data_IF_732759105238
#
_entry.id   IF_732759105238
#
_cell.length_a   1.000
_cell.length_b   1.000
_cell.length_c   1.000
_cell.angle_alpha   90.00
_cell.angle_beta   90.00
_cell.angle_gamma   90.00
#
_symmetry.space_group_name_H-M   'P 1'
#
loop_
_entity.id
_entity.type
_entity.pdbx_description
1 polymer ?
#
# COMPACT_ATOMS: atom_id res chain seq x y z
N UNK A 1 11.59 -15.82 35.85
CA UNK A 1 10.33 -16.29 35.64
C UNK A 1 9.49 -16.46 34.20
N UNK A 2 9.78 -17.73 33.54
CA UNK A 2 9.21 -17.75 32.03
C UNK A 2 7.90 -17.49 31.87
N UNK A 3 7.00 -16.31 31.12
CA UNK A 3 6.27 -16.29 30.68
C UNK A 3 5.18 -17.31 29.76
N UNK A 4 4.25 -17.83 29.73
CA UNK A 4 3.32 -19.05 28.76
C UNK A 4 3.52 -18.55 27.61
N UNK A 5 4.20 -18.77 26.92
CA UNK A 5 3.47 -18.32 25.43
C UNK A 5 2.04 -18.85 24.82
N UNK A 6 1.41 -17.91 24.73
CA UNK A 6 -0.07 -17.58 23.95
C UNK A 6 0.02 -17.78 22.53
N UNK A 7 -0.06 -18.84 22.07
CA UNK A 7 0.05 -19.03 20.72
C UNK A 7 -1.66 -18.33 20.16
N UNK A 8 -1.35 -17.20 19.36
CA UNK A 8 -2.77 -16.61 18.74
C UNK A 8 -3.48 -17.47 17.88
N UNK A 9 -4.85 -17.59 17.72
CA UNK A 9 -5.55 -18.58 16.69
C UNK A 9 -5.58 -17.83 15.25
N UNK A 10 -5.36 -18.74 13.73
CA UNK A 10 -5.02 -18.26 12.74
C UNK A 10 -6.19 -17.57 12.23
N UNK A 11 -5.72 -15.96 11.58
CA UNK A 11 -7.18 -15.67 11.03
C UNK A 11 -7.08 -16.31 9.73
N UNK A 12 -8.53 -17.41 9.38
CA UNK A 12 -8.86 -17.74 8.44
C UNK A 12 -10.13 -18.36 8.59
N UNK A 13 -10.62 -19.23 9.40
CA UNK A 13 -11.72 -20.10 9.93
C UNK A 13 -13.14 -19.16 9.93
N UNK A 14 -13.10 -18.17 10.12
CA UNK A 14 -14.87 -17.73 10.37
C UNK A 14 -15.50 -17.18 9.09
N UNK A 15 -14.72 -16.88 7.83
CA UNK A 15 -15.66 -16.64 6.74
C UNK A 15 -16.88 -17.54 6.15
N UNK A 16 -16.76 -18.77 7.03
CA UNK A 16 -17.21 -19.94 5.47
C UNK A 16 -18.84 -20.43 7.31
N UNK A 17 -18.47 -20.32 8.21
CA UNK A 17 -19.69 -20.35 9.22
C UNK A 17 -20.82 -19.95 8.83
N UNK A 18 -20.92 -18.50 8.37
CA UNK A 18 -22.02 -17.27 8.92
C UNK A 18 -22.69 -17.59 7.33
N UNK A 19 -22.92 -18.38 6.37
CA UNK A 19 -24.00 -18.75 5.58
C UNK A 19 -24.51 -19.82 5.24
N UNK A 20 -23.95 -20.91 6.26
CA UNK A 20 -24.62 -22.30 6.46
C UNK A 20 -25.86 -21.89 7.79
N UNK A 21 -25.90 -21.24 8.43
CA UNK A 21 -27.24 -20.92 9.61
C UNK A 21 -28.25 -20.51 8.97
N UNK A 22 -28.61 -20.34 8.00
CA UNK A 22 -29.94 -19.09 7.29
C UNK A 22 -30.87 -20.93 6.86
N UNK A 23 -30.23 -21.75 6.46
CA UNK A 23 -31.04 -22.84 5.55
C UNK A 23 -31.77 -23.84 6.83
N UNK A 24 -31.66 -23.83 8.23
CA UNK A 24 -32.50 -24.71 9.19
C UNK A 24 -33.51 -23.99 9.59
N UNK A 25 -34.42 -23.27 9.40
CA UNK A 25 -35.66 -22.50 10.38
C UNK A 25 -37.27 -23.00 9.52
N UNK A 26 -37.90 -24.04 9.83
CA UNK A 26 -38.85 -24.29 9.04
C UNK A 26 -39.91 -23.55 8.94
N UNK A 27 -40.44 -22.83 7.71
CA UNK A 27 -41.21 -21.87 7.73
C UNK A 27 -43.07 -22.74 8.02
N UNK A 28 -43.25 -22.14 9.03
CA UNK A 28 -44.70 -22.49 9.35
C UNK A 28 -45.44 -21.09 9.08
N UNK A 29 -46.36 -21.25 8.24
CA UNK A 29 -47.20 -20.46 7.19
C UNK A 29 -47.86 -18.95 8.80
N UNK A 30 -46.77 -18.14 8.35
CA UNK A 30 -47.62 -16.69 9.04
C UNK A 30 -48.29 -15.76 8.06
N UNK A 31 -49.48 -15.68 7.77
CA UNK A 31 -50.32 -14.93 7.06
C UNK A 31 -49.20 -13.34 6.78
N UNK A 32 -48.57 -12.93 6.30
CA UNK A 32 -47.57 -11.91 6.42
C UNK A 32 -48.50 -10.18 6.00
N UNK A 33 -48.35 -9.66 6.42
CA UNK A 33 -49.47 -8.02 6.03
C UNK A 33 -48.59 -7.71 5.14
N UNK A 34 -49.31 -6.79 4.24
CA UNK A 34 -48.79 -6.87 2.73
C UNK A 34 -47.65 -5.69 2.61
N UNK A 35 -47.15 -5.23 3.45
CA UNK A 35 -46.17 -3.59 3.43
C UNK A 35 -44.78 -4.05 4.08
N UNK A 36 -44.46 -5.44 4.47
CA UNK A 36 -43.37 -5.11 5.29
C UNK A 36 -42.10 -5.67 4.60
N UNK A 37 -41.69 -6.35 3.61
CA UNK A 37 -40.84 -7.01 2.86
C UNK A 37 -39.80 -6.00 2.22
N UNK A 38 -40.04 -4.77 1.92
CA UNK A 38 -38.79 -3.80 1.73
C UNK A 38 -38.15 -3.24 2.77
N UNK A 39 -39.07 -2.69 3.60
CA UNK A 39 -37.87 -1.93 4.79
C UNK A 39 -37.48 -3.01 5.53
N UNK A 40 -37.72 -4.64 5.68
CA UNK A 40 -37.26 -5.46 6.12
C UNK A 40 -35.63 -5.57 5.51
N UNK A 41 -36.11 -5.79 4.16
CA UNK A 41 -34.92 -6.25 3.24
C UNK A 41 -33.86 -4.85 3.11
N UNK A 42 -33.99 -3.22 3.21
CA UNK A 42 -33.45 -2.36 3.90
C UNK A 42 -32.58 -2.25 4.76
N UNK A 43 -33.38 -3.10 5.72
CA UNK A 43 -32.57 -2.70 7.11
C UNK A 43 -31.53 -3.85 7.20
N UNK A 44 -32.01 -5.59 6.45
CA UNK A 44 -30.64 -6.40 6.38
C UNK A 44 -29.42 -5.90 5.50
N UNK A 45 -29.69 -4.75 4.37
CA UNK A 45 -28.26 -4.30 3.51
C UNK A 45 -28.21 -3.39 4.61
N UNK A 46 -28.59 -2.23 5.11
CA UNK A 46 -27.73 -1.32 6.23
C UNK A 46 -26.96 -2.01 7.29
N UNK A 47 -28.03 -3.20 7.62
CA UNK A 47 -26.96 -3.90 8.47
C UNK A 47 -25.64 -4.40 8.16
N UNK A 48 -25.73 -5.21 6.89
CA UNK A 48 -24.09 -5.84 6.29
C UNK A 48 -23.62 -4.42 5.99
N UNK A 49 -23.92 -3.56 5.84
CA UNK A 49 -22.98 -2.30 5.19
C UNK A 49 -22.30 -1.84 6.28
N UNK A 50 -23.12 -1.86 7.39
CA UNK A 50 -22.79 -1.11 8.82
C UNK A 50 -21.55 -2.34 9.43
N UNK A 51 -21.84 -3.24 9.49
CA UNK A 51 -20.91 -4.06 9.97
C UNK A 51 -19.54 -4.43 9.11
N UNK A 52 -20.00 -4.39 7.91
CA UNK A 52 -18.50 -4.59 6.69
C UNK A 52 -17.77 -3.10 7.23
N UNK A 53 -18.46 -1.99 7.27
CA UNK A 53 -17.55 -0.35 7.46
C UNK A 53 -16.74 -0.80 8.52
N UNK A 54 -17.53 -1.47 9.94
CA UNK A 54 -17.26 -1.26 11.54
C UNK A 54 -15.88 -2.56 10.99
N UNK A 55 -15.61 -3.53 10.19
CA UNK A 55 -14.89 -4.40 10.47
C UNK A 55 -13.61 -3.84 9.70
N UNK A 56 -13.77 -3.13 8.44
CA UNK A 56 -12.91 -2.25 7.67
C UNK A 56 -12.22 -1.02 8.83
N UNK A 57 -12.75 -0.39 9.54
CA UNK A 57 -12.34 0.38 10.27
C UNK A 57 -11.62 -0.08 11.31
N UNK A 58 -12.01 -0.97 12.19
CA UNK A 58 -10.90 -1.94 12.64
C UNK A 58 -9.77 -2.11 12.92
N UNK A 59 -9.61 -2.81 11.46
CA UNK A 59 -8.91 -3.10 10.51
C UNK A 59 -7.94 -2.24 10.35
N UNK A 60 -8.05 -0.80 10.01
CA UNK A 60 -7.00 0.08 9.80
C UNK A 60 -6.54 0.60 10.83
N UNK A 61 -7.66 0.49 11.94
CA UNK A 61 -7.20 0.92 12.88
C UNK A 61 -6.03 0.32 13.92
N UNK A 62 -6.68 -1.51 13.59
CA UNK A 62 -4.85 -2.57 13.67
C UNK A 62 -3.65 -1.92 13.22
N UNK A 63 -3.78 -1.62 11.73
CA UNK A 63 -2.82 -2.00 11.20
C UNK A 63 -2.05 -0.30 11.30
N UNK A 64 -2.88 0.83 11.82
CA UNK A 64 -2.03 2.23 11.82
C UNK A 64 -1.41 2.22 13.31
N UNK A 65 -1.77 1.07 14.20
CA UNK A 65 -1.46 1.00 15.27
C UNK A 65 -0.09 0.35 15.62
N UNK A 66 0.04 -0.68 14.49
CA UNK A 66 1.22 -1.78 13.69
C UNK A 66 2.46 -0.93 13.30
N UNK A 67 2.05 0.28 12.47
CA UNK A 67 2.81 1.23 12.23
C UNK A 67 3.61 2.16 12.96
N UNK A 68 2.93 2.72 13.67
CA UNK A 68 3.36 3.65 15.06
C UNK A 68 4.30 2.77 15.78
N UNK A 69 4.09 1.30 15.96
CA UNK A 69 4.83 0.64 17.02
C UNK A 69 6.49 0.25 16.23
N UNK A 70 5.84 0.63 15.13
CA UNK A 70 6.99 -0.12 14.49
C UNK A 70 8.03 1.63 13.93
N UNK A 71 7.07 2.75 13.88
CA UNK A 71 7.74 3.90 14.49
C UNK A 71 8.45 4.05 15.65
N UNK A 72 8.04 4.09 16.56
CA UNK A 72 8.66 3.99 17.99
C UNK A 72 9.45 2.65 18.17
N UNK A 73 9.68 1.53 17.70
CA UNK A 73 10.93 0.66 18.08
C UNK A 73 11.71 1.49 16.91
N UNK A 74 11.90 1.96 15.81
CA UNK A 74 12.61 2.18 15.43
C UNK A 74 13.81 3.51 15.77
N UNK A 75 13.04 4.55 16.30
CA UNK A 75 13.10 5.44 17.00
C UNK A 75 14.26 5.49 18.05
N UNK A 76 13.75 4.47 19.08
CA UNK A 76 14.39 3.65 20.26
C UNK A 76 15.86 2.78 19.93
N UNK A 77 15.89 2.32 19.04
CA UNK A 77 16.73 1.74 18.59
C UNK A 77 18.20 2.67 17.69
N UNK A 78 17.42 3.73 17.47
CA UNK A 78 18.61 4.96 16.84
C UNK A 78 18.93 6.23 18.15
N UNK A 79 18.05 6.19 19.19
CA UNK A 79 19.27 6.40 20.24
C UNK A 79 20.02 5.90 21.23
N UNK A 80 20.98 6.78 21.42
CA UNK A 80 22.20 6.43 22.53
C UNK A 80 21.73 5.70 23.60
N UNK A 81 22.26 4.36 23.89
CA UNK A 81 22.43 3.53 25.40
C UNK A 81 21.99 4.34 26.41
N UNK A 82 22.31 5.42 26.65
CA UNK A 82 22.57 6.41 27.98
C UNK A 82 21.21 7.06 27.70
N UNK A 83 20.80 7.33 26.49
CA UNK A 83 19.62 8.31 26.91
C UNK A 83 18.08 6.88 26.42
N UNK A 84 17.93 5.39 26.37
CA UNK A 84 17.07 4.73 26.71
C UNK A 84 16.89 4.11 27.90
N UNK A 85 17.93 4.23 29.08
CA UNK A 85 18.15 4.38 30.11
C UNK A 85 17.73 5.22 31.07
N UNK A 86 17.63 6.28 30.44
CA UNK A 86 17.07 8.00 30.96
C UNK A 86 15.89 7.57 30.99
N UNK A 87 14.97 8.38 32.40
CA UNK A 87 13.68 8.44 32.25
C UNK A 87 13.63 9.85 31.03
N UNK A 88 12.27 9.42 30.84
CA UNK A 88 11.81 10.14 29.47
C UNK A 88 11.48 11.80 29.76
N UNK A 89 11.19 12.27 31.22
CA UNK A 89 10.92 13.07 31.97
C UNK A 89 12.62 14.06 31.67
N UNK A 90 13.58 13.39 31.76
CA UNK A 90 14.82 13.59 31.86
C UNK A 90 15.35 14.46 30.74
N UNK A 91 15.23 13.07 29.17
CA UNK A 91 15.63 13.12 28.22
C UNK A 91 14.60 14.21 27.80
N UNK A 92 13.83 14.80 27.94
CA UNK A 92 13.03 15.65 27.07
C UNK A 92 13.46 17.33 27.70
N UNK A 93 14.11 17.23 28.79
CA UNK A 93 14.24 18.57 29.33
C UNK A 93 15.61 18.79 28.67
N UNK A 94 16.73 17.79 28.36
CA UNK A 94 17.65 17.99 27.75
C UNK A 94 17.42 18.90 26.36
N UNK A 95 16.68 18.07 26.13
CA UNK A 95 16.11 18.96 24.25
C UNK A 95 15.27 20.29 24.57
N UNK A 96 14.60 20.65 25.65
CA UNK A 96 13.85 21.54 25.85
C UNK A 96 15.31 22.58 26.13
N UNK A 97 16.43 22.82 27.20
CA UNK A 97 17.47 23.42 27.67
C UNK A 97 17.78 24.36 26.02
N UNK A 98 18.12 23.46 24.52
CA UNK A 98 18.72 24.03 23.69
C UNK A 98 18.29 25.47 23.18
N UNK A 99 16.74 25.06 23.10
CA UNK A 99 15.97 26.03 22.59
C UNK A 99 15.54 27.07 23.24
N UNK A 100 16.31 27.13 24.15
CA UNK A 100 16.20 28.91 24.85
C UNK A 100 17.26 30.03 24.77
N UNK A 101 18.19 29.04 24.62
CA UNK A 101 19.68 29.67 24.81
C UNK A 101 19.86 30.06 22.77
N UNK A 102 19.86 30.88 22.04
CA UNK A 102 20.53 30.76 20.84
C UNK A 102 19.10 32.21 20.18
N UNK A 103 19.48 33.10 19.67
CA UNK A 103 21.16 33.56 18.74
C UNK A 103 21.61 34.77 19.41
N UNK A 104 22.41 35.37 19.63
CA UNK A 104 23.23 36.40 19.80
C UNK A 104 23.90 35.98 18.44
N UNK A 105 23.82 36.77 16.83
CA UNK A 105 25.11 36.93 15.94
C UNK A 105 26.55 37.09 16.43
N UNK A 106 27.17 36.00 16.45
CA UNK A 106 28.42 36.40 16.10
C UNK A 106 29.07 36.66 14.87
N UNK A 107 29.47 37.46 14.63
CA UNK A 107 30.23 38.17 13.16
C UNK A 107 31.73 37.39 13.19
N UNK A 108 31.72 36.29 12.44
CA UNK A 108 33.50 35.87 12.16
C UNK A 108 33.83 35.27 10.97
N UNK A 109 34.29 36.78 10.72
CA UNK A 109 34.83 36.05 9.13
C UNK A 109 36.14 34.91 9.65
N UNK A 110 36.00 33.76 8.23
CA UNK A 110 37.85 33.24 8.33
C UNK A 110 37.92 32.40 7.87
N UNK A 111 38.23 32.86 6.29
CA UNK A 111 39.17 32.00 5.49
C UNK A 111 38.91 30.20 5.07
N UNK A 112 38.76 30.46 3.79
CA UNK A 112 39.23 28.53 3.41
C UNK A 112 40.62 28.42 3.23
N UNK A 113 40.87 27.15 3.26
CA UNK A 113 41.91 26.90 1.60
C UNK A 113 41.87 26.05 1.26
N UNK A 114 41.60 26.02 0.00
CA UNK A 114 42.05 25.06 -1.00
C UNK A 114 42.62 23.50 -0.93
N UNK A 115 42.71 22.88 -0.55
CA UNK A 115 43.21 20.99 -1.24
C UNK A 115 43.06 20.18 -2.14
N UNK A 116 43.64 20.19 -3.34
CA UNK A 116 43.68 19.64 -4.29
C UNK A 116 44.59 17.98 -4.05
N UNK A 117 44.71 17.37 -4.43
CA UNK A 117 45.04 16.16 -3.69
C UNK A 117 44.39 15.03 -4.81
N UNK A 118 44.38 14.86 -5.83
CA UNK A 118 43.96 13.86 -6.94
C UNK A 118 44.96 12.40 -6.52
N UNK A 119 44.61 11.23 -6.57
CA UNK A 119 45.08 10.01 -6.85
C UNK A 119 44.89 9.34 -7.90
N UNK A 120 46.05 8.82 -8.61
CA UNK A 120 45.27 8.18 -9.79
C UNK A 120 45.20 6.28 -9.09
N UNK A 121 44.46 5.95 -9.65
CA UNK A 121 43.69 4.39 -9.35
C UNK A 121 43.42 3.61 -10.85
N UNK A 122 43.38 3.22 -11.32
CA UNK A 122 43.36 2.39 -12.18
C UNK A 122 42.03 2.31 -12.90
N UNK A 123 41.51 2.36 -14.22
CA UNK A 123 40.46 1.97 -14.73
C UNK A 123 40.56 0.33 -15.02
N UNK A 124 39.30 -0.25 -14.04
CA UNK A 124 38.72 -1.59 -14.76
C UNK A 124 37.48 -1.72 -14.99
N UNK A 125 36.75 -2.21 -15.90
CA UNK A 125 35.72 -1.96 -16.44
C UNK A 125 34.41 -1.69 -15.24
N UNK A 126 33.47 -0.87 -15.06
CA UNK A 126 32.75 -0.50 -14.49
C UNK A 126 31.34 -1.09 -14.95
N UNK A 127 31.23 -2.81 -14.82
CA UNK A 127 30.24 -3.72 -15.11
C UNK A 127 28.70 -2.78 -13.79
N UNK A 128 28.08 -2.33 -15.05
CA UNK A 128 27.03 -2.09 -14.14
C UNK A 128 26.30 -2.31 -13.07
N UNK A 129 26.95 -2.63 -11.84
CA UNK A 129 26.12 -3.67 -10.90
C UNK A 129 24.28 -3.05 -10.85
N UNK A 130 23.61 -4.20 -10.70
CA UNK A 130 22.53 -4.10 -10.77
C UNK A 130 21.87 -3.16 -9.53
N UNK A 131 21.26 -2.01 -9.84
CA UNK A 131 21.05 -1.13 -9.32
C UNK A 131 19.87 -1.31 -7.76
N UNK A 132 19.36 -2.53 -8.09
CA UNK A 132 18.56 -2.95 -6.65
C UNK A 132 17.64 -3.78 -7.46
N UNK A 133 16.70 -4.76 -6.59
CA UNK A 133 15.62 -5.89 -6.79
C UNK A 133 14.75 -6.05 -5.58
N UNK A 134 14.17 -7.02 -5.86
CA UNK A 134 14.02 -7.81 -4.34
C UNK A 134 14.80 -9.01 -4.16
N UNK A 135 14.83 -9.37 -3.15
CA UNK A 135 15.81 -10.26 -2.54
C UNK A 135 14.94 -11.41 -2.10
N UNK A 136 15.43 -12.66 -2.00
CA UNK A 136 14.69 -14.15 -1.92
C UNK A 136 15.06 -13.75 -0.13
N UNK A 137 15.50 -13.53 0.92
CA UNK A 137 15.86 -12.93 2.16
C UNK A 137 14.86 -11.86 2.72
N UNK A 138 13.96 -11.27 1.81
CA UNK A 138 12.88 -9.89 1.92
C UNK A 138 11.97 -9.55 0.61
N UNK A 139 11.42 -10.72 0.79
CA UNK A 139 10.55 -10.38 -0.78
C UNK A 139 9.40 -9.69 -0.94
N UNK A 140 9.09 -8.81 0.53
CA UNK A 140 8.10 -7.78 0.47
C UNK A 140 8.31 -6.25 -0.02
N UNK A 141 9.57 -6.02 -0.18
CA UNK A 141 9.80 -4.67 -0.73
C UNK A 141 11.24 -4.67 -1.53
N UNK A 142 11.11 -3.89 -2.38
CA UNK A 142 12.46 -3.40 -3.24
C UNK A 142 14.08 -3.27 -1.96
N UNK A 143 14.84 -3.55 -2.20
CA UNK A 143 16.22 -3.46 -1.77
C UNK A 143 16.76 -2.46 -2.75
N UNK A 144 17.29 -1.36 -2.81
CA UNK A 144 17.64 0.20 -3.28
C UNK A 144 19.20 0.24 -2.87
N UNK A 145 20.26 -0.30 -3.40
CA UNK A 145 22.01 -0.11 -3.59
C UNK A 145 22.17 1.78 -2.89
N UNK A 146 22.43 1.63 -1.88
CA UNK A 146 22.65 3.29 -1.62
C UNK A 146 23.93 3.26 -0.19
N UNK A 147 24.15 4.10 0.07
CA UNK A 147 24.68 4.47 1.31
C UNK A 147 23.61 4.37 2.18
N UNK A 148 24.01 3.61 3.48
CA UNK A 148 23.26 3.56 4.55
C UNK A 148 22.63 5.14 5.11
N UNK A 149 21.98 5.43 5.74
CA UNK A 149 21.45 6.42 6.42
C UNK A 149 21.85 7.07 8.02
N UNK A 150 22.88 6.18 8.39
CA UNK A 150 22.97 5.96 9.37
C UNK A 150 24.32 7.00 9.73
N UNK A 151 24.88 7.72 10.62
CA UNK A 151 25.93 8.86 11.03
C UNK A 151 27.07 8.17 11.02
N UNK A 152 27.52 7.05 11.04
CA UNK A 152 28.85 6.61 11.31
C UNK A 152 29.26 5.43 9.99
N UNK A 153 28.32 5.46 8.87
CA UNK A 153 28.38 4.49 7.58
C UNK A 153 29.02 3.16 8.01
N UNK A 154 28.66 2.77 9.32
CA UNK A 154 28.68 1.74 9.65
C UNK A 154 27.56 0.64 10.20
N UNK A 155 26.79 -0.42 9.85
CA UNK A 155 25.74 -1.28 9.90
C UNK A 155 26.36 -2.45 9.56
N UNK A 156 25.19 -3.48 10.02
CA UNK A 156 24.97 -4.78 9.93
C UNK A 156 24.78 -5.36 9.05
N UNK A 157 24.57 -6.19 8.74
CA UNK A 157 24.02 -7.24 7.24
C UNK A 157 22.87 -7.82 8.41
N UNK A 158 21.72 -7.67 8.31
CA UNK A 158 20.79 -8.49 8.43
C UNK A 158 20.56 -9.93 8.32
N UNK A 159 21.21 -10.62 7.33
CA UNK A 159 21.71 -11.82 7.10
C UNK A 159 22.83 -12.65 7.85
N UNK A 160 23.62 -12.35 7.56
CA UNK A 160 25.28 -12.37 8.27
C UNK A 160 24.99 -11.61 9.38
N UNK A 161 24.79 -11.40 9.71
CA UNK A 161 25.21 -10.45 11.03
C UNK A 161 26.19 -9.63 11.38
N UNK A 162 26.82 -9.38 10.43
CA UNK A 162 28.87 -8.89 9.56
C UNK A 162 28.34 -7.33 9.95
N UNK A 163 29.10 -7.04 10.13
CA UNK A 163 29.31 -5.47 10.27
C UNK A 163 30.59 -4.78 8.96
N UNK A 164 29.59 -4.00 8.32
CA UNK A 164 30.10 -3.78 7.05
C UNK A 164 30.12 -1.90 6.96
N UNK A 165 30.74 -1.14 5.95
CA UNK A 165 31.13 -0.19 6.04
C UNK A 165 30.71 0.27 4.38
N UNK A 166 30.41 1.30 4.57
CA UNK A 166 29.81 1.88 2.91
C UNK A 166 28.46 1.62 2.06
N UNK A 167 28.47 0.97 1.07
CA UNK A 167 27.00 1.16 0.37
C UNK A 167 26.69 -0.16 0.82
N UNK A 168 25.39 -0.58 1.65
CA UNK A 168 24.25 -1.54 1.53
C UNK A 168 23.07 -1.92 0.20
N UNK A 169 22.71 -2.26 0.25
CA UNK A 169 21.28 -2.98 -0.28
C UNK A 169 20.40 -2.74 0.86
N UNK A 170 19.79 -1.41 0.81
CA UNK A 170 19.20 -1.28 2.12
C UNK A 170 17.75 -1.14 1.22
N UNK A 171 16.44 -1.42 2.21
CA UNK A 171 14.77 -1.42 2.10
C UNK A 171 14.85 0.08 2.76
N UNK A 172 13.95 1.42 2.40
CA UNK A 172 13.13 2.34 3.06
C UNK A 172 12.13 1.89 3.92
N UNK A 173 11.32 1.07 3.56
CA UNK A 173 10.20 0.30 4.16
C UNK A 173 10.54 -0.02 5.58
N UNK A 174 11.53 -1.03 5.73
CA UNK A 174 11.78 -1.87 7.25
C UNK A 174 13.00 -1.60 7.49
N UNK A 175 13.53 -0.64 6.94
CA UNK A 175 15.38 -0.74 7.55
C UNK A 175 16.07 -1.92 6.80
N UNK A 176 15.69 -2.73 6.73
CA UNK A 176 16.54 -4.36 5.75
C UNK A 176 17.64 -4.34 5.39
N UNK A 177 18.93 -4.40 5.78
CA UNK A 177 20.50 -4.10 5.01
C UNK A 177 20.94 -5.59 4.44
N UNK A 178 21.45 -5.54 3.67
CA UNK A 178 22.22 -6.83 3.19
C UNK A 178 23.27 -6.35 2.28
N UNK A 179 24.40 -6.78 2.53
CA UNK A 179 25.56 -6.95 2.38
C UNK A 179 25.85 -7.18 1.22
N UNK A 180 27.11 -7.02 0.10
CA UNK A 180 26.90 -7.54 -1.48
C UNK A 180 27.18 -8.85 -1.70
N UNK A 181 27.71 -9.70 -0.62
CA UNK A 181 27.79 -11.58 -0.47
C UNK A 181 26.50 -11.51 -0.48
N UNK A 182 25.64 -10.97 0.11
CA UNK A 182 23.84 -12.26 0.99
C UNK A 182 23.47 -11.48 -0.26
N UNK A 183 23.16 -10.32 -1.01
CA UNK A 183 22.67 -10.60 -2.04
C UNK A 183 22.90 -11.10 -2.95
N UNK A 184 24.43 -11.22 -3.75
CA UNK A 184 24.47 -11.86 -5.05
C UNK A 184 24.08 -13.58 -4.69
N UNK A 185 23.98 -14.10 -3.65
CA UNK A 185 23.70 -15.41 -3.02
C UNK A 185 22.11 -15.65 -3.13
N UNK A 186 21.55 -14.32 -3.03
CA UNK A 186 19.77 -14.29 -3.32
C UNK A 186 19.59 -14.11 -4.53
N UNK A 187 20.32 -13.49 -5.47
CA UNK A 187 20.23 -13.43 -6.86
C UNK A 187 19.99 -14.48 -7.73
N UNK A 188 21.10 -15.37 -7.53
CA UNK A 188 20.90 -16.96 -7.87
C UNK A 188 20.02 -17.87 -7.79
N UNK A 189 19.13 -17.70 -6.81
CA UNK A 189 17.88 -18.56 -6.76
C UNK A 189 16.65 -17.74 -7.53
N UNK A 190 16.92 -16.73 -8.04
CA UNK A 190 16.01 -16.19 -8.88
C UNK A 190 16.47 -16.20 -10.05
N UNK A 191 17.66 -16.78 -10.51
CA UNK A 191 18.15 -17.14 -12.00
C UNK A 191 17.99 -18.62 -12.13
N UNK A 192 17.40 -19.19 -11.59
CA UNK A 192 16.90 -20.52 -11.59
C UNK A 192 15.86 -21.01 -13.33
N UNK A 193 16.65 -20.55 -14.04
CA UNK A 193 15.96 -20.74 -15.40
C UNK A 193 15.27 -22.02 -15.23
N UNK A 194 13.63 -21.64 -15.32
CA UNK A 194 12.81 -22.63 -15.37
C UNK A 194 13.32 -23.81 -16.79
N UNK A 195 13.53 -25.00 -16.39
CA UNK A 195 14.13 -26.01 -16.98
C UNK A 195 13.29 -25.96 -18.08
N UNK A 196 13.83 -25.35 -19.49
CA UNK A 196 13.46 -25.29 -20.58
C UNK A 196 12.85 -26.93 -20.82
N UNK A 197 11.76 -27.27 -20.68
CA UNK A 197 11.61 -28.73 -21.78
C UNK A 197 12.44 -28.88 -22.78
N UNK A 198 13.11 -29.77 -22.61
CA UNK A 198 14.00 -30.27 -23.48
C UNK A 198 12.93 -31.26 -24.18
N UNK A 199 12.41 -30.99 -25.26
CA UNK A 199 11.35 -31.60 -25.89
C UNK A 199 11.85 -32.90 -26.30
N UNK A 200 11.39 -34.20 -25.08
CA UNK A 200 11.67 -35.42 -25.29
C UNK A 200 11.45 -36.09 -26.70
N UNK A 201 12.07 -36.61 -27.51
CA UNK A 201 11.82 -37.01 -28.86
C UNK A 201 11.98 -38.37 -28.42
N UNK A 202 11.26 -38.92 -28.26
CA UNK A 202 11.21 -40.37 -27.91
C UNK A 202 9.01 -40.50 -28.56
N UNK A 203 8.81 -41.32 -29.61
CA UNK A 203 9.37 -42.53 -30.38
C UNK A 203 8.55 -43.03 -31.05
N UNK A 204 8.09 -43.33 -32.13
CA UNK A 204 7.14 -44.37 -33.02
C UNK A 204 6.06 -45.31 -31.98
N UNK A 205 5.01 -45.33 -31.94
CA UNK A 205 4.10 -46.58 -32.07
C UNK A 205 3.01 -46.04 -32.89
N UNK A 206 2.43 -46.79 -34.08
CA UNK A 206 1.67 -46.64 -34.93
C UNK A 206 0.30 -47.21 -34.44
N UNK A 207 -0.28 -46.48 -33.97
CA UNK A 207 -2.12 -46.99 -33.80
C UNK A 207 -2.82 -45.92 -34.64
N UNK A 208 -3.03 -46.58 -35.67
CA UNK A 208 -4.65 -46.61 -36.38
C UNK A 208 -5.52 -46.79 -35.65
N UNK A 209 -6.55 -45.70 -35.66
CA UNK A 209 -8.03 -46.01 -35.45
C UNK A 209 -8.74 -44.37 -35.24
N UNK A 210 -9.22 -44.23 -36.76
CA UNK A 210 -10.55 -43.78 -36.83
C UNK A 210 -10.70 -42.58 -35.79
N UNK A 211 -11.15 -41.24 -36.59
CA UNK A 211 -12.67 -40.38 -36.53
C UNK A 211 -13.57 -40.35 -35.60
N UNK A 212 -13.29 -39.06 -34.85
CA UNK A 212 -14.02 -39.21 -34.11
C UNK A 212 -14.72 -37.28 -33.32
N UNK A 213 -15.31 -36.48 -33.95
CA UNK A 213 -15.96 -34.88 -33.73
C UNK A 213 -15.57 -34.93 -32.16
N UNK A 214 -15.20 -34.01 -31.56
CA UNK A 214 -15.39 -33.04 -30.64
C UNK A 214 -14.64 -32.17 -30.73
N UNK A 215 -15.07 -30.77 -31.28
CA UNK A 215 -15.49 -29.47 -30.49
C UNK A 215 -14.92 -29.26 -29.07
N UNK A 216 -14.17 -29.17 -28.63
CA UNK A 216 -14.11 -28.57 -27.19
C UNK A 216 -13.75 -26.79 -27.30
N UNK A 217 -14.02 -26.19 -26.98
CA UNK A 217 -13.00 -24.67 -26.83
C UNK A 217 -12.23 -24.76 -25.59
N UNK A 218 -10.72 -24.20 -25.92
CA UNK A 218 -9.95 -24.08 -25.34
C UNK A 218 -10.40 -22.58 -24.37
N UNK A 219 -10.59 -22.83 -22.91
CA UNK A 219 -10.21 -21.48 -22.13
C UNK A 219 -9.14 -20.50 -22.35
N UNK A 220 -9.50 -19.71 -22.84
CA UNK A 220 -8.48 -18.96 -22.94
C UNK A 220 -8.97 -17.72 -21.70
N UNK A 221 -7.78 -17.50 -21.25
CA UNK A 221 -7.41 -16.91 -19.85
C UNK A 221 -7.32 -15.27 -20.35
N UNK A 222 -8.35 -14.32 -20.63
CA UNK A 222 -8.21 -13.13 -21.17
C UNK A 222 -7.50 -12.84 -19.53
N UNK A 223 -6.93 -12.30 -18.92
CA UNK A 223 -7.26 -10.89 -17.63
C UNK A 223 -7.12 -9.55 -18.79
N UNK A 224 -8.54 -9.73 -18.67
CA UNK A 224 -8.74 -8.66 -18.92
C UNK A 224 -9.39 -7.44 -17.73
N UNK A 225 -8.37 -6.55 -17.02
CA UNK A 225 -7.98 -5.33 -16.24
C UNK A 225 -9.89 -4.62 -16.68
N UNK A 226 -11.18 -4.77 -16.52
CA UNK A 226 -12.44 -4.50 -16.71
C UNK A 226 -12.44 -3.25 -15.34
N UNK A 227 -11.77 -2.44 -15.58
CA UNK A 227 -12.34 -1.56 -14.58
C UNK A 227 -13.55 -0.80 -14.98
N UNK A 228 -14.68 -0.75 -14.36
CA UNK A 228 -15.80 -0.28 -14.59
C UNK A 228 -16.98 -0.77 -15.30
N UNK A 229 -17.50 -1.49 -15.21
CA UNK A 229 -18.39 -2.01 -15.62
C UNK A 229 -20.17 -2.33 -15.17
N UNK A 230 -21.04 -1.24 -14.82
CA UNK A 230 -22.70 -1.56 -14.98
C UNK A 230 -23.64 -2.06 -14.14
N UNK A 231 -23.18 -1.18 -12.64
CA UNK A 231 -24.55 -1.22 -11.92
C UNK A 231 -25.54 -0.82 -12.64
N UNK A 232 -25.40 0.10 -13.42
CA UNK A 232 -26.82 0.72 -13.56
C UNK A 232 -28.00 0.16 -14.59
N UNK A 233 -26.99 -1.02 -15.10
CA UNK A 233 -28.00 -1.92 -16.10
C UNK A 233 -29.17 -2.80 -15.32
N UNK A 234 -28.85 -3.43 -14.06
CA UNK A 234 -29.79 -4.18 -13.82
C UNK A 234 -31.34 -3.81 -12.93
N UNK A 235 -31.17 -2.38 -12.58
CA UNK A 235 -32.54 -2.12 -11.85
C UNK A 235 -33.79 -1.81 -12.67
N UNK A 236 -33.32 -1.92 -14.01
CA UNK A 236 -34.74 -1.57 -14.98
C UNK A 236 -35.58 -2.47 -14.95
N UNK A 237 -35.50 -3.97 -14.19
CA UNK A 237 -36.41 -4.80 -14.21
C UNK A 237 -37.15 -4.66 -13.03
N UNK A 238 -37.18 -4.27 -12.89
CA UNK A 238 -38.32 -4.42 -11.23
C UNK A 238 -39.59 -3.38 -11.22
N UNK A 239 -39.75 -2.58 -12.34
CA UNK A 239 -40.81 -2.16 -12.90
C UNK A 239 -41.15 -0.92 -11.88
N UNK A 240 -40.40 -1.02 -10.52
CA UNK A 240 -40.53 0.49 -9.81
C UNK A 240 -40.44 1.91 -10.32
N UNK A 241 -41.53 3.07 -10.14
CA UNK A 241 -41.68 4.10 -10.63
C UNK A 241 -40.44 4.73 -9.72
N UNK A 242 -39.48 5.42 -10.15
CA UNK A 242 -38.01 6.09 -10.11
C UNK A 242 -38.56 7.15 -10.24
N UNK A 243 -39.22 8.03 -9.36
CA UNK A 243 -38.93 10.07 -9.67
C UNK A 243 -37.94 10.38 -10.17
N UNK A 244 -38.54 11.19 -10.94
CA UNK A 244 -37.62 11.86 -12.29
C UNK A 244 -36.35 12.59 -11.71
N UNK A 245 -36.60 13.47 -10.04
CA UNK A 245 -35.70 14.17 -9.27
C UNK A 245 -34.64 13.10 -9.28
N UNK A 246 -34.86 12.35 -8.51
CA UNK A 246 -34.23 10.61 -8.14
C UNK A 246 -32.95 10.28 -8.88
N UNK A 247 -33.28 10.11 -10.38
CA UNK A 247 -32.70 9.73 -11.65
C UNK A 247 -31.54 10.74 -12.08
N UNK A 248 -32.08 11.89 -11.65
CA UNK A 248 -31.03 13.20 -12.15
C UNK A 248 -30.19 13.66 -10.63
N UNK A 249 -30.84 13.26 -9.62
CA UNK A 249 -29.78 13.25 -8.28
C UNK A 249 -28.69 12.01 -8.60
N UNK A 250 -29.08 10.94 -8.92
CA UNK A 250 -28.02 9.80 -8.73
C UNK A 250 -26.88 9.57 -10.34
N UNK A 251 -27.61 10.70 -10.57
CA UNK A 251 -26.58 11.15 -12.58
C UNK A 251 -25.58 11.96 -12.07
N UNK A 252 -25.92 13.08 -10.96
CA UNK A 252 -25.12 14.49 -11.01
C UNK A 252 -24.30 13.74 -9.54
N UNK A 253 -24.79 12.16 -8.98
CA UNK A 253 -23.53 11.66 -8.12
C UNK A 253 -22.68 10.68 -8.43
N UNK A 254 -23.33 10.23 -9.86
CA UNK A 254 -22.11 9.34 -10.53
C UNK A 254 -21.11 9.93 -11.11
N UNK A 255 -21.51 11.45 -11.79
CA UNK A 255 -20.77 12.37 -12.30
C UNK A 255 -19.81 13.34 -11.44
N UNK A 256 -20.56 13.44 -10.15
CA UNK A 256 -18.98 14.00 -8.86
C UNK A 256 -18.30 12.48 -8.77
N UNK A 257 -18.73 11.31 -8.20
CA UNK A 257 -17.73 10.20 -7.80
C UNK A 257 -16.42 10.10 -9.00
N UNK A 258 -17.03 10.23 -10.24
CA UNK A 258 -16.12 10.36 -11.82
C UNK A 258 -14.95 11.11 -11.57
N UNK A 259 -15.38 12.42 -10.91
CA UNK A 259 -14.43 13.75 -11.07
C UNK A 259 -14.02 13.50 -9.87
N UNK A 260 -14.20 12.85 -8.65
CA UNK A 260 -13.23 12.69 -7.44
C UNK A 260 -12.26 11.35 -7.37
N UNK A 261 -12.46 10.79 -8.64
CA UNK A 261 -11.49 9.74 -9.15
C UNK A 261 -10.36 9.91 -10.24
N UNK A 262 -10.68 10.74 -10.95
CA UNK A 262 -10.08 11.53 -12.05
C UNK A 262 -8.78 12.62 -10.66
N UNK A 263 -9.94 13.39 -10.01
CA UNK A 263 -8.76 14.10 -9.28
C UNK A 263 -7.72 13.35 -8.53
N UNK A 264 -8.21 12.05 -8.01
CA UNK A 264 -7.15 11.40 -7.06
C UNK A 264 -6.34 10.86 -7.83
N UNK A 265 -6.52 10.30 -9.18
CA UNK A 265 -5.92 10.10 -10.39
C UNK A 265 -4.24 11.51 -10.73
N UNK A 266 -5.11 12.09 -11.11
CA UNK A 266 -4.13 13.47 -11.01
C UNK A 266 -3.09 13.41 -9.99
N UNK A 267 -3.83 13.71 -8.55
CA UNK A 267 -2.51 13.51 -6.96
C UNK A 267 -2.00 12.64 -7.24
N UNK A 268 -2.55 11.55 -7.53
CA UNK A 268 -1.19 10.37 -7.41
C UNK A 268 -0.33 10.34 -8.17
N UNK A 269 -0.13 10.88 -9.65
CA UNK A 269 0.79 11.30 -10.26
C UNK A 269 1.69 12.88 -10.02
N UNK A 270 0.52 13.80 -9.03
CA UNK A 270 1.38 14.86 -8.74
C UNK A 270 2.59 15.01 -8.05
N UNK A 271 2.98 13.80 -7.07
CA UNK A 271 4.63 14.24 -6.76
C UNK A 271 5.51 14.13 -7.67
N UNK A 272 5.86 13.29 -8.75
CA UNK A 272 7.19 13.56 -9.76
C UNK A 272 6.68 14.23 -10.87
N UNK A 273 5.75 14.67 -10.97
CA UNK A 273 5.58 16.04 -12.00
C UNK A 273 5.18 17.32 -11.79
N UNK A 274 5.58 17.42 -9.86
CA UNK A 274 5.63 18.52 -9.86
C UNK A 274 7.22 18.85 -9.41
N UNK A 275 7.70 17.51 -8.55
CA UNK A 275 9.18 18.12 -8.83
C UNK A 275 10.06 18.58 -10.44
N UNK A 276 9.40 17.97 -11.49
CA UNK A 276 10.16 18.40 -12.49
C UNK A 276 9.28 20.27 -12.55
N UNK A 277 8.42 20.94 -12.08
CA UNK A 277 7.76 21.43 -12.38
C UNK A 277 8.18 23.08 -12.31
N UNK A 278 8.65 23.91 -13.22
CA UNK A 278 8.94 25.45 -13.04
C UNK A 278 8.06 25.82 -11.30
N UNK A 279 8.84 26.53 -10.52
CA UNK A 279 8.18 26.94 -9.55
C UNK A 279 6.79 27.86 -9.60
N UNK A 280 6.56 28.87 -10.81
CA UNK A 280 5.20 29.40 -10.95
C UNK A 280 4.01 28.21 -11.46
N UNK A 281 4.66 27.14 -12.04
CA UNK A 281 3.66 26.22 -12.64
C UNK A 281 3.65 25.51 -11.74
N UNK A 282 3.97 25.09 -10.69
CA UNK A 282 3.93 24.22 -9.25
C UNK A 282 2.96 25.44 -8.67
N UNK A 283 2.81 26.43 -8.21
CA UNK A 283 1.73 27.57 -7.50
C UNK A 283 0.55 27.51 -8.26
N UNK A 284 0.67 27.67 -9.80
CA UNK A 284 -0.42 27.62 -10.22
C UNK A 284 -1.54 26.04 -10.15
N UNK A 285 -0.61 25.01 -10.33
CA UNK A 285 -1.24 23.58 -9.80
C UNK A 285 -2.22 23.69 -8.56
N UNK A 286 -1.20 23.90 -7.47
CA UNK A 286 -1.45 24.13 -6.09
C UNK A 286 -2.81 24.79 -5.79
N UNK A 287 -2.97 26.22 -6.81
CA UNK A 287 -4.27 27.23 -6.92
C UNK A 287 -5.41 26.19 -7.20
N UNK A 288 -5.34 25.61 -8.69
CA UNK A 288 -6.80 24.60 -9.47
C UNK A 288 -6.76 23.74 -8.60
N UNK A 289 -5.85 22.92 -8.00
CA UNK A 289 -6.03 21.66 -6.98
C UNK A 289 -7.36 22.59 -5.61
N UNK A 290 -6.39 23.14 -5.02
CA UNK A 290 -7.45 23.95 -4.14
C UNK A 290 -8.62 24.40 -4.38
N UNK A 291 -9.13 25.20 -5.77
CA UNK A 291 -10.39 25.88 -5.89
C UNK A 291 -11.10 24.24 -5.91
N UNK A 292 -10.74 23.37 -7.16
CA UNK A 292 -11.08 22.03 -7.49
C UNK A 292 -11.87 21.62 -5.73
N UNK A 293 -10.80 21.55 -4.80
CA UNK A 293 -11.30 20.87 -3.89
C UNK A 293 -12.47 21.64 -2.86
N UNK A 294 -12.36 22.77 -2.65
CA UNK A 294 -13.17 23.82 -2.32
C UNK A 294 -14.41 23.79 -3.18
N UNK A 295 -14.54 23.75 -4.39
CA UNK A 295 -16.04 23.66 -5.38
C UNK A 295 -16.36 22.00 -4.67
N UNK A 296 -16.30 21.38 -4.77
CA UNK A 296 -16.36 19.83 -3.99
C UNK A 296 -17.14 19.91 -2.44
N UNK A 297 -16.58 20.43 -1.77
CA UNK A 297 -17.20 20.97 -0.35
C UNK A 297 -18.03 21.55 -0.74
N UNK A 298 -18.23 23.33 -0.68
CA UNK A 298 -19.72 23.81 -0.91
C UNK A 298 -20.47 23.25 -1.54
N UNK A 299 -20.49 22.80 -2.45
CA UNK A 299 -21.56 21.89 -2.98
C UNK A 299 -22.75 20.83 -2.32
N UNK A 300 -21.67 20.85 -1.15
CA UNK A 300 -22.39 19.71 0.23
C UNK A 300 -23.59 20.18 1.26
N UNK A 301 -23.25 21.48 1.08
CA UNK A 301 -23.89 22.98 1.94
C UNK A 301 -25.43 23.59 1.75
N UNK A 302 -25.30 23.01 0.26
CA UNK A 302 -26.70 24.51 -0.37
C UNK A 302 -27.54 23.42 -1.10
N UNK A 303 -27.75 22.08 -0.79
CA UNK A 303 -28.85 21.27 -0.78
C UNK A 303 -29.88 21.39 0.24
N UNK A 304 -29.76 21.26 1.36
CA UNK A 304 -31.17 21.33 2.54
C UNK A 304 -31.43 23.01 3.13
N UNK A 305 -31.00 23.25 2.64
CA UNK A 305 -31.64 25.26 3.43
C UNK A 305 -33.43 25.56 2.69
N UNK A 306 -33.60 25.06 1.85
CA UNK A 306 -34.61 25.88 0.56
C UNK A 306 -35.88 25.19 0.60
N UNK A 307 -36.66 24.47 1.95
CA UNK A 307 -37.72 23.69 2.19
C UNK A 307 -38.43 23.74 3.65
N UNK A 308 -38.72 25.15 3.34
CA UNK A 308 -40.19 25.29 4.88
C UNK A 308 -41.32 26.30 3.74
#
# INVERSE_FOLDING_TARGET
ARRPSRRRPAPGAARTASMAAFQAGGFHGSTAPPGGSQDELFGVVRDIVVAECRERLLACGRHAGEQIDALVLSALRQLPPHLRDMRAKEALQLVGGSLAAGQQPSEGAGASPSGVGASPWAAAGAAQSPSGGISSAHPQHPLIRGRPQYADVRWACDRCGGAHEGASFHCATCSFDLCDACWASTAEVASFKLPSDKKRQDGHTPSSCTSGNSKRPRPDFCMDGGAGSGISASVKSMGIPVDPNTLEHMEALEHKTQEMEEFRRILDDAPSRLENMPAEQRRNFMKRASDTYQRMLIARGKADVGGA
#
